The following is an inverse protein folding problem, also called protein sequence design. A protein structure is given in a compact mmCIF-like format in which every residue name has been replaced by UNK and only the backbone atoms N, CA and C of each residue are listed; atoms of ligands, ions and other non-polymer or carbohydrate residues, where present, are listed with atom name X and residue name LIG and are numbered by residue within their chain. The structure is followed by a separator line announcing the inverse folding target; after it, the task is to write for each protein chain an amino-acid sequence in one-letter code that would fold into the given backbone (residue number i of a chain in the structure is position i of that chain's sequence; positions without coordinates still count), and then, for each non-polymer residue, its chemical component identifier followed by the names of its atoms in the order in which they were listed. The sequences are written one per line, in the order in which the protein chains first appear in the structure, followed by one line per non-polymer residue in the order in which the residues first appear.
data_IF_495797732504
#
_entry.id   IF_495797732504
#
_cell.length_a   1.000
_cell.length_b   1.000
_cell.length_c   1.000
_cell.angle_alpha   90.00
_cell.angle_beta   90.00
_cell.angle_gamma   90.00
#
_symmetry.space_group_name_H-M   'P 1'
#
loop_
_entity.id
_entity.type
_entity.pdbx_description
1 polymer ?
#
# COMPACT_ATOMS: atom_id res chain seq x y z
N UNK A 1 15.65 2.77 -12.36
CA UNK A 1 14.61 1.66 -11.22
C UNK A 1 14.35 2.23 -9.86
N UNK A 2 15.01 2.10 -9.30
CA UNK A 2 14.99 2.72 -7.38
C UNK A 2 14.20 3.84 -7.41
N UNK A 3 14.31 5.00 -8.02
CA UNK A 3 13.71 6.61 -8.09
C UNK A 3 12.48 6.44 -8.34
N UNK A 4 12.23 5.45 -9.28
CA UNK A 4 10.79 5.72 -10.11
C UNK A 4 9.75 4.59 -9.18
N UNK A 5 10.26 3.70 -8.15
CA UNK A 5 9.51 2.78 -7.58
C UNK A 5 9.21 3.41 -6.19
N UNK A 6 9.96 4.45 -5.92
CA UNK A 6 9.89 5.44 -4.83
C UNK A 6 8.77 6.32 -4.92
N UNK A 7 9.02 7.06 -6.34
CA UNK A 7 8.06 7.96 -6.43
C UNK A 7 6.85 7.99 -6.96
N UNK A 8 6.47 6.68 -7.28
CA UNK A 8 5.32 5.75 -7.14
C UNK A 8 4.09 5.66 -6.15
N UNK A 9 5.51 5.26 -4.73
CA UNK A 9 4.92 4.48 -3.65
C UNK A 9 4.92 5.94 -3.16
N UNK A 10 5.41 6.87 -3.03
CA UNK A 10 5.05 8.24 -2.32
C UNK A 10 4.01 8.47 -2.91
N UNK A 11 3.67 8.80 -4.23
CA UNK A 11 2.72 9.02 -5.24
C UNK A 11 1.51 8.18 -4.55
N UNK A 12 1.31 6.94 -4.76
CA UNK A 12 0.27 6.04 -3.95
C UNK A 12 -0.10 6.69 -2.54
N UNK A 13 0.81 7.18 -1.62
CA UNK A 13 0.76 7.67 -0.49
C UNK A 13 0.09 8.75 -0.42
N UNK A 14 0.26 9.59 -1.06
CA UNK A 14 -0.11 11.29 -1.06
C UNK A 14 -1.44 11.08 -1.49
N UNK A 15 -1.86 10.17 -2.57
CA UNK A 15 -3.01 9.83 -3.29
C UNK A 15 -4.45 10.13 -2.65
N UNK A 16 -4.75 11.44 -2.93
CA UNK A 16 -6.58 11.27 -2.22
C UNK A 16 -7.50 10.68 -2.71
N UNK A 17 -7.33 9.05 -2.48
CA UNK A 17 -8.48 7.79 -2.57
C UNK A 17 -9.85 8.12 -2.46
N UNK A 18 -11.01 8.44 -3.07
CA UNK A 18 -12.52 8.82 -3.01
C UNK A 18 -12.52 6.92 -3.73
N UNK A 19 -12.70 6.57 -2.58
CA UNK A 19 -13.25 4.76 -2.64
C UNK A 19 -14.58 5.02 -2.67
N UNK A 20 -15.07 5.12 -3.67
CA UNK A 20 -16.56 5.40 -3.98
C UNK A 20 -17.44 3.70 -3.74
N UNK A 21 -16.50 2.51 -4.80
CA UNK A 21 -16.99 1.60 -4.80
C UNK A 21 -16.05 0.30 -4.14
N UNK A 22 -16.68 -0.52 -4.15
CA UNK A 22 -15.84 -2.34 -3.61
C UNK A 22 -15.00 -2.56 -4.82
N UNK A 23 -14.80 -1.94 -6.22
CA UNK A 23 -13.85 -2.22 -6.98
C UNK A 23 -12.67 -1.41 -7.37
N UNK A 24 -12.86 -0.19 -6.98
CA UNK A 24 -12.00 0.83 -6.26
C UNK A 24 -11.11 0.18 -5.32
N UNK A 25 -11.39 0.10 -3.95
CA UNK A 25 -10.90 -0.72 -2.68
C UNK A 25 -9.87 -2.33 -3.19
N UNK A 26 -10.59 -2.29 -3.97
CA UNK A 26 -10.06 -4.26 -4.11
C UNK A 26 -8.93 -3.48 -4.83
N UNK A 27 -9.29 -2.45 -6.16
CA UNK A 27 -7.65 -1.92 -6.80
C UNK A 27 -6.88 -1.52 -6.15
N UNK A 28 -6.90 -0.33 -5.13
CA UNK A 28 -6.28 0.34 -4.52
C UNK A 28 -5.32 -0.69 -3.73
N UNK A 29 -6.08 -1.82 -3.29
CA UNK A 29 -5.29 -2.88 -2.16
C UNK A 29 -4.62 -3.65 -3.01
N UNK A 30 -4.35 -4.00 -4.04
CA UNK A 30 -3.91 -4.86 -4.64
C UNK A 30 -2.47 -3.56 -5.03
N UNK A 31 -2.37 -2.60 -5.66
CA UNK A 31 -1.44 -1.73 -6.13
C UNK A 31 -0.37 -1.74 -4.81
N UNK A 32 -1.12 -1.29 -3.68
CA UNK A 32 -0.20 -1.22 -2.58
C UNK A 32 0.13 -2.16 -1.77
N UNK A 33 -0.02 -3.59 -2.16
CA UNK A 33 0.25 -5.07 -2.19
C UNK A 33 1.33 -5.14 -3.25
N UNK A 34 1.34 -4.45 -4.20
CA UNK A 34 2.48 -4.84 -5.43
C UNK A 34 3.64 -4.01 -5.24
N UNK A 35 3.20 -3.00 -4.49
CA UNK A 35 4.01 -1.70 -4.46
C UNK A 35 5.27 -2.03 -3.10
N UNK A 36 5.16 -2.39 -1.94
CA UNK A 36 4.98 -3.52 -1.08
C UNK A 36 6.12 -4.63 -1.42
N UNK A 37 5.75 -5.32 -2.12
CA UNK A 37 6.68 -6.46 -2.60
C UNK A 37 7.55 -6.09 -3.08
N UNK A 38 7.49 -4.66 -4.25
CA UNK A 38 9.07 -4.32 -5.17
C UNK A 38 9.52 -3.85 -4.79
N UNK A 39 9.16 -2.99 -3.52
CA UNK A 39 10.20 -2.40 -2.34
C UNK A 39 10.74 -3.21 -1.55
N UNK A 40 10.24 -4.63 -1.35
CA UNK A 40 11.31 -5.98 -0.16
C UNK A 40 12.02 -6.13 -1.36
N UNK A 41 11.82 -6.19 -2.74
CA UNK A 41 12.88 -6.66 -3.67
C UNK A 41 14.36 -5.63 -3.28
N UNK A 42 14.18 -4.89 -3.24
CA UNK A 42 15.18 -3.79 -3.71
C UNK A 42 15.54 -3.18 -1.72
N UNK A 43 14.51 -3.75 -1.07
CA UNK A 43 14.95 -3.87 0.08
C UNK A 43 16.12 -5.13 1.13
N UNK A 44 15.70 -6.06 -0.03
CA UNK A 44 16.47 -7.53 0.40
C UNK A 44 18.21 -7.12 -0.20
N UNK A 45 18.37 -6.46 -0.91
CA UNK A 45 19.21 -6.37 -1.79
C UNK A 45 20.45 -5.01 -1.25
N UNK A 46 19.57 -3.87 -0.81
CA UNK A 46 20.31 -3.05 -0.09
C UNK A 46 20.58 -2.62 1.30
N UNK A 47 19.05 -3.76 1.74
CA UNK A 47 19.00 -3.09 3.30
C UNK A 47 18.80 -1.64 4.36
N UNK A 48 18.67 -0.81 3.50
CA UNK A 48 17.92 0.16 3.38
C UNK A 48 16.82 0.79 3.96
N UNK A 49 16.82 1.26 5.71
CA UNK A 49 16.15 1.46 6.46
C UNK A 49 14.91 2.26 6.26
N UNK A 50 15.06 3.02 5.10
CA UNK A 50 14.26 4.20 4.33
C UNK A 50 13.59 3.12 3.63
N UNK A 51 13.67 2.22 3.06
CA UNK A 51 12.60 1.12 2.75
C UNK A 51 11.54 0.89 3.26
N UNK A 52 12.28 0.45 4.44
CA UNK A 52 11.86 -0.36 5.55
C UNK A 52 10.42 0.40 5.64
N UNK A 53 10.71 1.90 5.78
CA UNK A 53 9.80 3.22 6.58
C UNK A 53 8.84 3.38 6.01
N UNK A 54 9.42 2.94 4.79
CA UNK A 54 8.46 3.19 3.13
C UNK A 54 7.15 2.16 2.91
N UNK A 55 7.92 0.63 3.84
CA UNK A 55 6.58 -0.44 3.21
C UNK A 55 5.65 -0.54 4.43
N UNK A 56 6.43 0.36 5.71
CA UNK A 56 5.27 0.39 7.04
C UNK A 56 4.06 1.48 6.68
N UNK A 57 4.67 2.45 5.98
CA UNK A 57 3.56 3.82 5.94
C UNK A 57 2.43 2.89 4.43
N UNK A 58 3.30 2.67 3.63
CA UNK A 58 1.96 1.60 2.74
C UNK A 58 1.09 0.24 2.94
N UNK A 59 1.77 -0.24 4.14
CA UNK A 59 1.19 -1.40 5.01
C UNK A 59 -0.15 -0.64 5.84
N UNK A 60 0.00 0.31 6.48
CA UNK A 60 -0.99 1.42 7.15
C UNK A 60 -1.90 1.74 6.46
N UNK A 61 -1.32 2.12 5.09
CA UNK A 61 -2.96 2.93 4.15
C UNK A 61 -3.61 1.63 3.51
N UNK A 62 -2.80 0.02 3.14
CA UNK A 62 -3.31 -0.75 2.49
C UNK A 62 -4.07 -1.59 4.05
N UNK A 63 -3.55 -1.57 5.24
CA UNK A 63 -5.14 -1.83 6.13
C UNK A 63 -6.11 -1.30 6.76
N UNK A 64 -6.15 0.15 6.35
CA UNK A 64 -7.25 0.80 6.29
C UNK A 64 -8.43 0.48 5.28
N UNK A 65 -7.58 0.47 3.95
CA UNK A 65 -8.66 0.08 2.35
C UNK A 65 -9.16 -1.57 3.14
N UNK A 66 -8.04 -2.26 3.53
CA UNK A 66 -8.94 -3.50 3.84
C UNK A 66 -9.98 -3.63 5.23
N UNK A 67 -9.81 -2.80 5.76
CA UNK A 67 -10.79 -2.81 7.19
C UNK A 67 -12.06 -2.59 6.38
N UNK A 68 -12.15 -1.39 5.48
CA UNK A 68 -12.96 -1.08 4.70
C UNK A 68 -13.63 -1.70 3.93
N UNK A 69 -13.25 -2.80 3.21
CA UNK A 69 -13.62 -4.01 2.56
C UNK A 69 -14.29 -5.05 3.26
N UNK A 70 -13.69 -5.33 4.55
CA UNK A 70 -14.25 -6.92 5.18
C UNK A 70 -15.65 -6.38 5.91
N UNK A 71 -15.85 -5.00 6.27
CA UNK A 71 -17.35 -4.42 6.99
C UNK A 71 -16.99 -4.74 8.22
N UNK A 72 -17.98 -3.78 8.91
CA UNK A 72 -17.86 -4.77 10.69
C UNK A 72 -18.28 -5.66 10.74
N UNK A 73 -17.69 -6.34 11.58
CA UNK A 73 -18.85 -8.35 11.82
C UNK A 73 -19.70 -7.73 12.43
N UNK A 74 -20.28 -8.60 11.18
CA UNK A 74 -22.00 -8.91 11.81
C UNK A 74 -21.77 -9.22 13.26
N UNK A 75 -21.92 -8.29 14.54
CA UNK A 75 -21.94 -8.98 15.67
C UNK A 75 -23.34 -9.68 15.62
N UNK A 76 -24.21 -10.74 15.67
CA UNK A 76 -25.20 -11.14 16.53
C UNK A 76 -25.77 -10.48 17.78
#
# INVERSE_FOLDING_TARGET
MNSELINKAEEFENRKFKFVTTSDRILASREAKALILEINEVYKQTKDSTLMDLMKRLTAVKQRIEKRLKGKPLTA
#
